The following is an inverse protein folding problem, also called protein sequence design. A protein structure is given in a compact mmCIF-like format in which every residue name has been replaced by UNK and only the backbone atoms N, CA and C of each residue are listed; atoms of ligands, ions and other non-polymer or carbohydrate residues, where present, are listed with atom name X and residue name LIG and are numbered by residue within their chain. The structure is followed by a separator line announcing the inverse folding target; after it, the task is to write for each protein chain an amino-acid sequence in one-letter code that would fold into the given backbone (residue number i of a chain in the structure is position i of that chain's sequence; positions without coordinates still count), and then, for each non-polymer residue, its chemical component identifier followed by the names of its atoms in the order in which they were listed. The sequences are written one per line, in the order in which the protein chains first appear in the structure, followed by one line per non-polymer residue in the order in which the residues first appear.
data_IF_832293948194
#
_entry.id   IF_832293948194
#
_cell.length_a   1.000
_cell.length_b   1.000
_cell.length_c   1.000
_cell.angle_alpha   90.00
_cell.angle_beta   90.00
_cell.angle_gamma   90.00
#
_symmetry.space_group_name_H-M   'P 1'
#
loop_
_entity.id
_entity.type
_entity.pdbx_description
1 polymer ?
#
# COMPACT_ATOMS: atom_id res chain seq x y z
N UNK A 1 16.11 -0.11 -19.68
CA UNK A 1 15.78 -0.84 -18.12
C UNK A 1 14.41 -0.89 -18.53
N UNK A 2 13.49 -1.77 -18.39
CA UNK A 2 11.90 -1.39 -18.46
C UNK A 2 11.91 -2.01 -17.02
N UNK A 3 11.35 -0.65 -16.28
CA UNK A 3 11.03 -0.64 -14.67
C UNK A 3 9.47 -1.61 -15.09
N UNK A 4 9.46 -2.60 -14.36
CA UNK A 4 8.10 -3.27 -13.97
C UNK A 4 7.12 -2.24 -13.27
N UNK A 5 5.85 -2.49 -13.61
CA UNK A 5 5.11 -2.34 -13.03
C UNK A 5 3.80 -2.46 -12.36
N UNK A 6 3.25 -2.25 -11.02
CA UNK A 6 2.41 -3.09 -10.02
C UNK A 6 0.99 -2.65 -9.92
N UNK A 7 -0.01 -3.28 -9.87
CA UNK A 7 -1.28 -2.61 -9.69
C UNK A 7 -2.16 -3.16 -8.34
N UNK A 8 -2.50 -1.90 -7.65
CA UNK A 8 -3.59 -2.75 -6.41
C UNK A 8 -4.67 -1.39 -6.38
N UNK A 9 -5.65 -1.88 -5.15
CA UNK A 9 -6.52 -1.22 -4.50
C UNK A 9 -6.33 -0.76 -3.65
N UNK A 10 -6.41 0.32 -2.98
CA UNK A 10 -6.98 1.51 -1.88
C UNK A 10 -7.58 0.36 -1.34
N UNK A 11 -7.54 -0.27 -0.05
CA UNK A 11 -9.19 -1.00 0.48
C UNK A 11 -9.86 -0.07 1.41
N UNK A 12 -9.45 1.57 1.36
CA UNK A 12 -10.38 2.20 2.23
C UNK A 12 -11.05 3.15 0.95
N UNK A 13 -10.43 3.64 0.04
CA UNK A 13 -11.13 4.73 -0.90
C UNK A 13 -11.62 4.02 -2.44
N UNK A 14 -10.99 2.56 -2.21
CA UNK A 14 -11.10 1.93 -3.70
C UNK A 14 -10.35 2.62 -4.61
N UNK A 15 -9.36 3.38 -4.63
CA UNK A 15 -8.51 3.80 -5.73
C UNK A 15 -7.56 2.98 -6.49
N UNK A 16 -7.80 2.93 -7.98
CA UNK A 16 -6.81 1.66 -8.27
C UNK A 16 -5.42 2.86 -8.54
N UNK A 17 -4.39 1.76 -7.77
CA UNK A 17 -3.02 2.15 -7.47
C UNK A 17 -2.00 1.63 -8.73
N UNK A 18 -1.14 2.14 -9.07
CA UNK A 18 0.02 1.90 -10.56
C UNK A 18 1.08 2.95 -9.68
N UNK A 19 2.17 1.91 -9.16
CA UNK A 19 3.31 1.68 -8.57
C UNK A 19 4.35 1.01 -9.36
N UNK A 20 5.48 2.04 -9.29
CA UNK A 20 7.09 0.85 -9.44
C UNK A 20 6.99 -0.24 -9.14
N UNK A 21 7.93 -1.50 -9.35
CA UNK A 21 8.68 -2.34 -9.01
C UNK A 21 8.72 -2.30 -7.53
N UNK A 22 7.91 -2.79 -6.39
CA UNK A 22 7.86 -2.94 -5.01
C UNK A 22 8.42 -4.24 -4.44
N UNK A 23 8.77 -4.19 -3.30
CA UNK A 23 9.00 -5.42 -2.66
C UNK A 23 7.50 -5.96 -1.50
N UNK A 24 7.55 -6.86 -0.88
CA UNK A 24 6.65 -7.38 0.36
C UNK A 24 7.20 -6.88 1.62
N UNK A 25 6.01 -5.94 2.56
CA UNK A 25 7.07 -5.27 3.50
C UNK A 25 6.89 -3.74 3.74
N UNK A 26 6.97 -3.37 2.39
CA UNK A 26 7.24 -2.12 1.92
C UNK A 26 5.69 -1.01 1.93
N UNK A 27 6.02 0.21 2.28
CA UNK A 27 4.87 0.80 2.45
C UNK A 27 4.69 2.30 1.28
N UNK A 28 3.60 2.34 0.93
CA UNK A 28 3.44 3.50 -0.10
C UNK A 28 2.23 4.58 0.71
N UNK A 29 1.85 5.67 0.41
CA UNK A 29 0.77 6.74 0.68
C UNK A 29 -0.32 6.59 -0.54
N UNK A 30 -1.44 5.84 -0.13
CA UNK A 30 -2.89 6.57 -1.46
C UNK A 30 -2.74 7.82 -1.25
N UNK A 31 -2.82 7.94 -2.66
CA UNK A 31 -2.47 10.08 -3.12
C UNK A 31 -3.71 10.40 -2.95
N UNK A 32 -5.18 9.46 -2.85
CA UNK A 32 -6.68 9.97 -2.93
C UNK A 32 -6.89 9.90 -1.09
N UNK A 33 -6.44 8.98 -0.32
CA UNK A 33 -7.00 9.24 0.79
C UNK A 33 -5.84 9.72 1.89
N UNK A 34 -4.39 9.76 1.57
CA UNK A 34 -3.72 9.49 2.29
C UNK A 34 -3.16 8.78 3.61
N UNK A 35 -4.28 7.32 3.02
CA UNK A 35 -3.56 6.25 4.48
C UNK A 35 -2.22 5.98 3.70
N UNK A 36 -1.53 5.53 4.76
CA UNK A 36 -0.15 4.58 4.60
C UNK A 36 -0.82 3.46 4.74
N UNK A 37 -0.70 2.31 3.45
CA UNK A 37 -0.32 1.45 2.82
C UNK A 37 0.88 0.35 2.94
N UNK A 38 0.58 -0.96 3.52
CA UNK A 38 1.94 -1.61 3.09
C UNK A 38 1.51 -2.69 2.21
N UNK A 39 2.85 -3.47 1.86
CA UNK A 39 2.36 -4.05 0.32
C UNK A 39 2.26 -5.38 1.15
N UNK A 40 1.30 -6.56 1.67
CA UNK A 40 1.07 -8.01 2.23
C UNK A 40 1.51 -8.76 1.09
N UNK A 41 1.56 -8.79 -0.12
CA UNK A 41 1.61 -9.47 -1.06
C UNK A 41 2.34 -9.07 -2.82
N UNK A 42 2.69 -9.81 -3.53
CA UNK A 42 2.65 -9.45 -4.88
C UNK A 42 2.34 -10.65 -5.78
N UNK A 43 1.66 -10.55 -6.49
CA UNK A 43 1.12 -11.73 -7.03
C UNK A 43 0.71 -11.27 -9.11
N UNK A 44 0.87 -11.90 -10.23
CA UNK A 44 0.90 -11.84 -10.91
C UNK A 44 0.82 -10.05 -11.71
N UNK A 45 1.97 -9.54 -10.80
CA UNK A 45 2.01 -8.25 -10.95
C UNK A 45 0.84 -7.01 -10.23
N UNK A 46 -0.22 -7.95 -9.25
CA UNK A 46 -1.07 -6.57 -8.69
C UNK A 46 -0.14 -6.96 -7.06
N UNK A 47 -0.46 -5.98 -6.76
CA UNK A 47 -0.27 -5.82 -5.02
C UNK A 47 -1.91 -6.05 -3.79
N UNK A 48 -1.52 -6.97 -3.07
CA UNK A 48 -2.42 -6.81 -2.09
C UNK A 48 -1.57 -5.94 -1.09
N UNK A 49 -2.93 -5.06 -0.29
CA UNK A 49 -2.24 -4.23 0.18
C UNK A 49 -3.24 -3.74 1.41
N UNK A 50 -2.61 -4.05 2.86
CA UNK A 50 -3.48 -3.20 4.03
C UNK A 50 -3.10 -2.16 4.28
N UNK A 51 -3.91 -2.13 5.25
CA UNK A 51 -3.99 -0.08 5.92
C UNK A 51 -2.70 -0.68 6.79
N UNK A 52 -1.49 0.43 7.18
CA UNK A 52 -1.18 1.00 8.17
C UNK A 52 -1.88 1.52 9.26
N UNK A 53 -2.91 0.61 10.09
CA UNK A 53 -3.07 1.54 11.30
C UNK A 53 -2.23 1.92 12.28
N UNK A 54 -2.02 2.98 11.91
CA UNK A 54 -1.18 4.04 12.74
C UNK A 54 -2.01 3.74 14.37
N UNK A 55 -1.78 2.73 15.13
CA UNK A 55 -2.20 2.07 16.41
C UNK A 55 -1.62 4.16 17.15
N UNK A 56 -2.65 4.80 17.28
CA UNK A 56 -2.29 6.03 18.40
C UNK A 56 -2.25 5.09 19.49
N UNK A 57 -0.98 4.89 19.58
CA UNK A 57 -0.76 4.07 21.45
C UNK A 57 -1.71 4.72 22.00
N UNK A 58 -2.66 4.77 23.11
CA UNK A 58 -2.33 5.22 24.43
C UNK A 58 -0.90 5.66 25.21
N UNK A 59 -0.40 6.77 24.56
CA UNK A 59 0.74 6.91 25.00
C UNK A 59 0.40 7.29 26.38
N UNK A 60 0.06 6.40 27.24
CA UNK A 60 -0.44 6.44 29.25
C UNK A 60 -1.53 7.56 29.26
N UNK A 61 -2.09 6.13 30.35
CA UNK A 61 -3.21 6.71 31.60
C UNK A 61 -3.60 8.14 31.42
#
# INVERSE_FOLDING_TARGET
MSTAVLTGSCPECETELTVPEMVEGETLSCPECMLTLRIEGISDGRLTLQMVEVQLRDWGQ
#
